data_IF_880531984549
#
_entry.id   IF_880531984549
#
_cell.length_a   1.000
_cell.length_b   1.000
_cell.length_c   1.000
_cell.angle_alpha   90.00
_cell.angle_beta   90.00
_cell.angle_gamma   90.00
#
_symmetry.space_group_name_H-M   'P 1'
#
loop_
_entity.id
_entity.type
_entity.pdbx_description
1 polymer ?
#
# COMPACT_ATOMS: atom_id res chain seq x y z
N UNK A 1 -23.40 26.98 10.89
CA UNK A 1 -22.12 26.43 9.78
C UNK A 1 -20.97 27.44 10.43
N UNK A 2 -20.01 26.93 10.88
CA UNK A 2 -18.54 27.20 11.22
C UNK A 2 -17.96 27.87 9.64
N UNK A 3 -18.21 29.28 9.53
CA UNK A 3 -17.38 29.23 8.08
C UNK A 3 -15.73 29.23 8.85
N UNK A 4 -15.10 28.15 8.29
CA UNK A 4 -13.68 28.12 7.80
C UNK A 4 -12.62 28.98 7.35
N UNK A 5 -13.74 30.10 7.03
CA UNK A 5 -12.44 31.22 6.15
C UNK A 5 -11.27 32.03 7.28
N UNK A 6 -10.49 31.26 7.34
CA UNK A 6 -8.60 31.80 7.67
C UNK A 6 -8.82 32.95 7.13
N UNK A 7 -7.94 33.84 8.16
CA UNK A 7 -7.52 35.16 7.90
C UNK A 7 -6.61 34.50 7.05
N UNK A 8 -6.09 35.64 5.79
CA UNK A 8 -4.37 35.81 5.41
C UNK A 8 -3.33 35.15 5.99
N UNK A 9 -3.02 35.80 7.16
CA UNK A 9 -1.98 35.46 7.91
C UNK A 9 -2.22 33.88 8.67
N UNK A 10 -3.31 33.20 8.72
CA UNK A 10 -3.66 32.43 9.48
C UNK A 10 -3.12 30.89 8.49
N UNK A 11 -3.67 31.75 7.11
CA UNK A 11 -3.20 30.75 5.87
C UNK A 11 -1.56 30.65 5.59
N UNK A 12 -0.89 31.57 6.14
CA UNK A 12 0.53 31.45 5.68
C UNK A 12 1.01 30.97 6.91
N UNK A 13 0.46 30.90 8.12
CA UNK A 13 1.11 30.45 8.72
C UNK A 13 0.77 28.79 8.56
N UNK A 14 -0.24 28.30 8.64
CA UNK A 14 -0.65 27.03 7.98
C UNK A 14 0.47 26.63 7.31
N UNK A 15 0.53 27.01 5.82
CA UNK A 15 1.09 26.94 4.43
C UNK A 15 2.66 26.89 5.08
N UNK A 16 3.39 27.12 6.03
CA UNK A 16 4.89 27.14 6.32
C UNK A 16 4.48 26.14 7.58
N UNK A 17 3.84 25.76 8.00
CA UNK A 17 3.85 24.34 8.92
C UNK A 17 3.47 23.36 8.23
N UNK A 18 2.42 23.56 7.23
CA UNK A 18 2.48 22.07 6.60
C UNK A 18 3.50 21.36 6.06
N UNK A 19 4.51 23.19 4.64
CA UNK A 19 6.04 22.39 4.46
C UNK A 19 6.89 22.03 5.73
N UNK A 20 6.83 22.42 6.79
CA UNK A 20 7.59 22.33 7.49
C UNK A 20 7.58 21.11 8.15
N UNK A 21 6.47 19.65 8.25
CA UNK A 21 6.52 18.50 8.47
C UNK A 21 6.01 17.98 6.96
N UNK A 22 6.63 19.00 5.67
CA UNK A 22 5.84 18.03 4.21
C UNK A 22 6.23 16.56 4.40
N UNK A 23 6.82 15.93 5.11
CA UNK A 23 7.93 14.80 5.44
C UNK A 23 7.29 13.57 5.73
N UNK A 24 6.08 14.28 6.98
CA UNK A 24 5.45 13.18 7.47
C UNK A 24 4.20 12.84 6.97
N UNK A 25 3.49 13.60 5.65
CA UNK A 25 2.39 13.28 4.77
C UNK A 25 2.97 12.41 3.48
N UNK A 26 2.57 11.40 3.31
CA UNK A 26 2.33 10.78 2.01
C UNK A 26 2.12 12.00 1.03
N UNK A 27 3.30 12.26 0.21
CA UNK A 27 3.12 13.30 -0.90
C UNK A 27 2.61 12.53 -2.27
N UNK A 28 3.03 11.05 -2.52
CA UNK A 28 2.51 10.24 -3.09
C UNK A 28 2.43 8.40 -2.80
N UNK A 29 1.70 7.76 -3.30
CA UNK A 29 1.31 6.25 -3.12
C UNK A 29 2.47 5.64 -2.44
N UNK A 30 3.48 6.04 -3.68
CA UNK A 30 4.90 5.32 -3.94
C UNK A 30 5.72 4.88 -2.60
N UNK A 31 5.92 4.77 -1.45
CA UNK A 31 6.72 4.81 -0.90
C UNK A 31 5.61 4.34 0.52
N UNK A 32 5.68 2.74 0.39
CA UNK A 32 5.46 2.25 1.85
C UNK A 32 6.28 2.70 2.91
N UNK A 33 6.21 3.33 4.40
CA UNK A 33 6.43 3.80 5.46
C UNK A 33 7.35 2.79 5.53
N UNK A 34 8.64 2.62 5.38
CA UNK A 34 9.64 1.62 5.48
C UNK A 34 10.55 1.85 6.81
N UNK A 35 9.01 1.66 7.97
CA UNK A 35 9.27 2.11 9.15
C UNK A 35 9.92 0.78 9.95
N UNK A 36 11.14 0.52 10.62
CA UNK A 36 12.04 -0.32 11.62
C UNK A 36 12.16 -1.50 10.36
N UNK A 37 13.79 -1.40 10.49
CA UNK A 37 14.75 -2.52 10.25
C UNK A 37 14.29 -4.06 10.69
N UNK A 38 13.06 -4.19 11.43
CA UNK A 38 12.86 -5.37 11.93
C UNK A 38 11.84 -6.30 11.38
N UNK A 39 12.46 -7.60 11.31
CA UNK A 39 11.82 -8.76 10.30
C UNK A 39 10.78 -9.39 11.10
N UNK A 40 9.59 -9.18 10.90
CA UNK A 40 8.45 -9.96 11.87
C UNK A 40 8.77 -11.20 11.86
N UNK A 41 8.25 -12.60 12.67
CA UNK A 41 7.84 -13.72 12.43
C UNK A 41 6.67 -14.23 12.77
N UNK A 42 6.03 -14.38 11.80
CA UNK A 42 4.33 -15.42 11.93
C UNK A 42 4.67 -16.67 12.63
N UNK A 43 4.66 -16.80 14.08
CA UNK A 43 4.57 -18.54 14.64
C UNK A 43 3.29 -19.27 13.77
N UNK A 44 3.25 -20.67 13.26
CA UNK A 44 2.39 -21.52 12.44
C UNK A 44 2.22 -22.85 13.87
N UNK A 45 2.94 -22.81 14.59
CA UNK A 45 3.42 -24.07 15.98
C UNK A 45 3.77 -24.90 14.19
N UNK A 46 2.87 -26.32 14.42
CA UNK A 46 3.34 -27.43 13.72
C UNK A 46 1.83 -27.49 12.57
N UNK A 47 1.78 -26.80 12.63
CA UNK A 47 0.28 -26.71 11.12
C UNK A 47 0.95 -26.84 9.88
N UNK A 48 0.77 -27.42 8.56
CA UNK A 48 1.36 -27.61 7.81
C UNK A 48 0.66 -26.48 6.85
N UNK A 49 0.96 -26.39 6.05
CA UNK A 49 0.50 -25.05 4.51
C UNK A 49 -0.63 -25.76 3.94
N UNK A 50 -1.85 -24.67 3.88
CA UNK A 50 -2.87 -25.21 3.26
C UNK A 50 -2.51 -24.40 2.34
N UNK A 51 -2.77 -25.77 0.78
CA UNK A 51 -3.18 -24.87 -0.40
C UNK A 51 -4.94 -24.84 -0.96
N UNK A 52 -4.86 -23.64 -1.85
CA UNK A 52 -6.08 -22.68 -1.53
C UNK A 52 -6.28 -22.56 -2.86
N UNK A 53 -6.88 -23.12 -3.88
CA UNK A 53 -7.60 -22.41 -5.17
C UNK A 53 -7.99 -20.80 -5.21
N UNK A 54 -7.46 -20.01 -6.32
CA UNK A 54 -7.80 -18.62 -6.40
C UNK A 54 -9.59 -18.50 -6.77
N UNK A 55 -9.96 -17.67 -6.53
CA UNK A 55 -11.37 -17.96 -6.45
C UNK A 55 -11.92 -16.95 -7.81
N UNK A 56 -12.78 -17.25 -8.40
CA UNK A 56 -13.12 -16.33 -9.72
C UNK A 56 -13.36 -15.06 -9.66
N UNK A 57 -12.79 -14.45 -10.30
CA UNK A 57 -12.70 -12.77 -10.31
C UNK A 57 -13.15 -12.17 -11.76
N UNK A 58 -14.36 -11.43 -11.43
CA UNK A 58 -15.26 -10.85 -12.85
C UNK A 58 -14.33 -10.04 -13.98
N UNK A 59 -14.23 -10.18 -15.44
CA UNK A 59 -13.44 -9.72 -15.95
C UNK A 59 -13.48 -8.14 -15.80
N UNK A 60 -14.22 -6.98 -15.40
CA UNK A 60 -13.43 -5.93 -14.79
C UNK A 60 -12.87 -5.80 -13.63
N UNK A 61 -12.96 -6.97 -12.94
CA UNK A 61 -12.44 -6.62 -11.72
C UNK A 61 -10.70 -6.32 -12.23
N UNK A 62 -10.43 -7.46 -12.48
CA UNK A 62 -9.22 -8.66 -13.17
C UNK A 62 -8.33 -7.42 -13.69
N UNK A 63 -8.82 -6.46 -14.53
CA UNK A 63 -7.94 -5.23 -14.49
C UNK A 63 -7.32 -4.31 -13.63
N UNK A 64 -8.07 -3.73 -12.83
CA UNK A 64 -7.68 -3.19 -11.65
C UNK A 64 -6.98 -3.88 -10.72
N UNK A 65 -7.16 -5.33 -10.19
CA UNK A 65 -6.29 -6.15 -9.34
C UNK A 65 -5.01 -6.29 -9.77
N UNK A 66 -4.81 -6.50 -11.62
CA UNK A 66 -3.42 -6.92 -12.17
C UNK A 66 -3.08 -5.19 -12.40
N UNK A 67 -3.28 -4.29 -12.19
CA UNK A 67 -2.79 -2.83 -12.46
C UNK A 67 -1.94 -2.35 -10.72
N UNK A 68 -2.88 -3.23 -9.87
CA UNK A 68 -2.67 -3.03 -8.30
C UNK A 68 -1.34 -3.43 -8.26
N UNK A 69 -1.48 -5.03 -8.07
CA UNK A 69 -0.43 -5.79 -8.20
C UNK A 69 0.93 -6.08 -8.87
N UNK A 70 0.94 -5.03 -10.30
CA UNK A 70 1.73 -4.61 -10.76
C UNK A 70 2.59 -3.70 -10.14
N UNK A 71 1.96 -2.56 -9.75
CA UNK A 71 2.08 -1.42 -8.88
C UNK A 71 3.05 -1.78 -7.29
N UNK A 72 2.22 -2.82 -6.73
CA UNK A 72 2.62 -3.22 -5.66
C UNK A 72 4.03 -3.91 -6.01
N UNK A 73 4.45 -4.76 -7.24
CA UNK A 73 5.78 -5.75 -7.31
C UNK A 73 6.82 -4.43 -7.82
N UNK A 74 6.65 -3.10 -8.19
CA UNK A 74 7.25 -2.33 -8.64
C UNK A 74 7.90 -1.37 -7.85
N UNK A 75 6.90 -1.60 -6.40
CA UNK A 75 7.09 -0.63 -5.28
C UNK A 75 7.33 -1.89 -3.99
N UNK A 76 7.96 -2.84 -4.52
CA UNK A 76 9.21 -3.72 -3.54
C UNK A 76 8.04 -4.57 -2.49
N UNK A 77 6.97 -3.87 -2.49
CA UNK A 77 5.65 -4.37 -0.99
C UNK A 77 5.53 -5.85 -1.49
N UNK A 78 5.12 -6.77 -2.69
CA UNK A 78 5.11 -7.90 -2.70
C UNK A 78 6.34 -8.43 -3.90
N UNK A 79 6.62 -9.67 -3.29
CA UNK A 79 7.48 -10.22 -4.34
C UNK A 79 6.71 -11.97 -4.96
N UNK A 80 7.56 -11.80 -6.31
CA UNK A 80 7.22 -13.38 -6.36
C UNK A 80 7.23 -14.11 -6.11
N UNK A 81 6.18 -15.58 -5.54
CA UNK A 81 6.71 -16.54 -4.57
C UNK A 81 7.97 -17.03 -5.71
N UNK A 82 8.71 -17.99 -4.67
CA UNK A 82 9.32 -18.80 -5.23
C UNK A 82 8.83 -20.59 -5.44
N UNK A 83 7.56 -20.62 -5.06
CA UNK A 83 7.01 -21.94 -5.21
C UNK A 83 6.49 -21.66 -7.47
N UNK A 84 7.37 -22.05 -8.17
CA UNK A 84 7.01 -22.14 -9.39
C UNK A 84 5.39 -22.16 -9.80
N UNK A 85 4.71 -21.80 -10.37
CA UNK A 85 3.79 -21.97 -11.67
C UNK A 85 1.70 -21.49 -11.41
N UNK A 86 1.61 -20.88 -10.27
CA UNK A 86 0.22 -19.84 -9.90
C UNK A 86 0.55 -18.83 -9.59
N UNK A 87 0.40 -17.68 -10.50
CA UNK A 87 -0.09 -16.45 -9.33
C UNK A 87 -1.50 -16.07 -9.62
N UNK A 88 -2.35 -16.17 -8.94
CA UNK A 88 -4.03 -16.91 -8.69
C UNK A 88 -4.69 -15.39 -9.44
N UNK A 89 -4.22 -14.28 -9.27
CA UNK A 89 -4.34 -12.58 -10.26
C UNK A 89 -3.97 -12.23 -11.64
N UNK A 90 -2.82 -13.31 -12.01
CA UNK A 90 -2.39 -12.84 -13.39
C UNK A 90 -2.38 -13.98 -14.36
N UNK A 91 -3.44 -14.90 -14.39
CA UNK A 91 -3.62 -15.79 -15.32
C UNK A 91 -4.94 -15.53 -16.01
#
# INVERSE_FOLDING_TARGET
MMSLELKDEQKSQLAELLRTFSGIFMKTDKSPTTGTNVKHRIHTDNNAPINQRAYHVALMERGIIRNEVQKMLEEGIIQLPKILGRHPLCS
#
